data_IF_405668374212
#
_entry.id   IF_405668374212
#
_cell.length_a   1.000
_cell.length_b   1.000
_cell.length_c   1.000
_cell.angle_alpha   90.00
_cell.angle_beta   90.00
_cell.angle_gamma   90.00
#
_symmetry.space_group_name_H-M   'P 1'
#
loop_
_entity.id
_entity.type
_entity.pdbx_description
1 polymer ?
#
# COMPACT_ATOMS: atom_id res chain seq x y z
N UNK A 1 -25.34 -13.89 -36.13
CA UNK A 1 -24.14 -14.12 -36.43
C UNK A 1 -22.86 -14.17 -35.54
N UNK A 2 -22.61 -15.32 -35.05
CA UNK A 2 -21.38 -15.18 -33.97
C UNK A 2 -19.65 -14.48 -34.66
N UNK A 3 -19.27 -13.48 -34.25
CA UNK A 3 -18.23 -12.07 -34.34
C UNK A 3 -17.07 -12.61 -33.71
N UNK A 4 -16.41 -14.27 -32.87
CA UNK A 4 -15.62 -14.49 -32.14
C UNK A 4 -14.49 -14.87 -32.98
N UNK A 5 -14.70 -15.41 -34.67
CA UNK A 5 -14.10 -16.52 -35.61
C UNK A 5 -13.15 -15.88 -36.27
N UNK A 6 -12.83 -14.37 -36.60
CA UNK A 6 -12.49 -13.69 -37.54
C UNK A 6 -11.53 -12.93 -37.40
N UNK A 7 -10.40 -13.93 -36.85
CA UNK A 7 -8.70 -13.79 -36.83
C UNK A 7 -8.15 -12.93 -38.12
N UNK A 8 -8.67 -12.91 -39.33
CA UNK A 8 -8.24 -12.70 -40.56
C UNK A 8 -9.11 -11.07 -41.13
N UNK A 9 -10.03 -10.44 -40.65
CA UNK A 9 -10.39 -9.48 -40.94
C UNK A 9 -9.64 -8.39 -40.72
N UNK A 10 -9.53 -7.63 -42.55
CA UNK A 10 -8.78 -6.56 -42.21
C UNK A 10 -9.18 -5.48 -41.51
N UNK A 11 -8.50 -5.36 -40.46
CA UNK A 11 -8.59 -3.72 -39.89
C UNK A 11 -8.91 -2.37 -40.52
N UNK A 12 -9.68 -1.92 -40.64
CA UNK A 12 -9.94 -0.94 -41.64
C UNK A 12 -9.02 0.26 -41.21
N UNK A 13 -8.41 0.84 -42.48
CA UNK A 13 -7.33 2.00 -41.97
C UNK A 13 -7.18 2.81 -40.79
N UNK A 14 -8.81 3.10 -40.95
CA UNK A 14 -9.61 4.08 -39.60
C UNK A 14 -9.32 3.41 -38.64
N UNK A 15 -9.45 2.18 -38.33
CA UNK A 15 -9.16 1.14 -37.20
C UNK A 15 -8.10 1.35 -36.57
N UNK A 16 -7.11 0.99 -37.77
CA UNK A 16 -5.10 0.83 -37.34
C UNK A 16 -5.19 2.43 -37.30
N UNK A 17 -5.58 3.40 -37.39
CA UNK A 17 -5.41 4.75 -36.92
C UNK A 17 -5.65 4.88 -35.46
N UNK A 18 -7.00 4.36 -35.35
CA UNK A 18 -7.31 4.37 -33.87
C UNK A 18 -6.26 3.95 -32.80
N UNK A 19 -6.12 2.46 -33.00
CA UNK A 19 -5.27 1.31 -32.08
C UNK A 19 -3.73 2.64 -32.53
N UNK A 20 -3.28 2.53 -33.76
CA UNK A 20 -2.29 3.52 -33.40
C UNK A 20 -1.91 4.48 -32.36
N UNK A 21 -3.17 5.84 -32.61
CA UNK A 21 -3.43 6.69 -31.72
C UNK A 21 -4.19 6.00 -29.77
N UNK A 22 -3.79 4.96 -30.05
CA UNK A 22 -3.99 4.44 -28.71
C UNK A 22 -2.95 3.71 -28.22
N UNK A 23 -1.85 3.56 -28.90
CA UNK A 23 -0.33 2.95 -28.48
C UNK A 23 0.59 4.18 -28.03
N UNK A 24 0.19 5.42 -27.93
CA UNK A 24 1.58 6.38 -27.13
C UNK A 24 0.27 6.83 -26.07
N UNK A 25 0.43 6.06 -25.24
CA UNK A 25 0.97 6.55 -23.64
C UNK A 25 1.91 6.82 -23.25
N UNK A 26 2.91 6.70 -24.03
CA UNK A 26 4.42 6.62 -23.37
C UNK A 26 5.35 7.98 -23.85
N UNK A 27 4.91 8.99 -24.24
CA UNK A 27 5.32 10.29 -24.45
C UNK A 27 4.54 11.13 -24.03
N UNK A 28 3.88 11.26 -23.44
CA UNK A 28 2.98 12.02 -22.11
C UNK A 28 4.31 12.82 -20.95
N UNK A 29 5.21 12.78 -21.10
CA UNK A 29 6.64 12.96 -19.78
C UNK A 29 5.55 14.17 -19.17
N UNK A 30 5.49 13.37 -18.19
CA UNK A 30 5.11 14.10 -16.99
C UNK A 30 5.98 15.44 -16.75
N UNK A 31 5.41 16.42 -16.54
CA UNK A 31 6.25 18.01 -16.43
C UNK A 31 6.58 17.77 -15.00
N UNK A 32 6.42 16.42 -14.26
CA UNK A 32 7.50 16.47 -13.34
C UNK A 32 8.80 16.02 -13.88
N UNK A 33 9.83 16.45 -13.66
CA UNK A 33 11.09 16.62 -13.92
C UNK A 33 11.56 15.41 -13.68
N UNK A 34 12.17 14.43 -14.01
CA UNK A 34 12.77 12.86 -13.60
C UNK A 34 13.63 13.15 -11.89
N UNK A 35 12.59 13.29 -10.73
CA UNK A 35 13.52 13.05 -9.99
C UNK A 35 14.44 11.86 -9.96
N UNK A 36 15.72 11.76 -10.45
CA UNK A 36 16.78 11.47 -10.02
C UNK A 36 17.26 12.30 -9.21
N UNK A 37 17.64 12.30 -8.55
CA UNK A 37 18.86 11.52 -7.48
C UNK A 37 18.54 11.18 -6.26
N UNK A 38 19.14 10.22 -5.49
CA UNK A 38 19.37 10.20 -4.01
C UNK A 38 19.94 11.75 -3.51
N UNK A 39 18.81 11.92 -2.75
CA UNK A 39 19.47 13.19 -1.20
C UNK A 39 20.35 13.25 -1.19
N UNK A 40 21.51 14.47 -1.56
CA UNK A 40 22.63 13.95 -1.17
C UNK A 40 22.48 14.44 0.16
N UNK A 41 24.17 14.07 0.96
CA UNK A 41 24.32 13.91 2.30
C UNK A 41 25.15 15.45 2.38
N UNK A 42 24.74 15.66 3.93
CA UNK A 42 25.19 17.49 4.39
C UNK A 42 26.84 16.98 3.82
N UNK A 43 27.08 18.49 3.26
CA UNK A 43 28.58 18.75 3.31
C UNK A 43 29.44 20.19 3.86
N UNK A 44 30.67 20.53 4.46
CA UNK A 44 30.84 21.01 4.86
C UNK A 44 31.22 22.17 3.96
N UNK A 45 31.21 23.49 4.31
CA UNK A 45 31.61 24.93 3.19
C UNK A 45 31.02 24.76 2.13
N UNK A 46 29.57 24.61 1.79
CA UNK A 46 29.14 24.50 0.64
C UNK A 46 27.55 25.49 1.14
N UNK A 47 26.92 25.99 -0.40
CA UNK A 47 26.48 26.72 -0.31
C UNK A 47 25.06 25.66 -0.34
N UNK A 48 23.92 26.09 0.16
CA UNK A 48 22.43 25.55 0.44
C UNK A 48 21.56 26.74 -0.08
N UNK A 49 20.68 26.51 -0.94
CA UNK A 49 19.55 27.20 -1.33
C UNK A 49 18.55 27.06 0.03
N UNK A 50 17.78 28.00 0.02
CA UNK A 50 16.47 27.77 0.84
C UNK A 50 15.27 26.89 0.06
N UNK A 51 14.91 25.61 1.32
CA UNK A 51 14.26 24.38 0.55
C UNK A 51 15.02 23.09 0.15
N UNK A 52 16.41 23.31 -0.41
CA UNK A 52 17.35 22.32 -0.66
C UNK A 52 17.58 21.09 0.83
N UNK A 53 16.78 20.12 0.15
CA UNK A 53 17.10 18.85 1.20
C UNK A 53 18.51 18.63 1.05
N UNK A 54 19.05 17.53 2.20
CA UNK A 54 20.13 16.60 2.61
C UNK A 54 19.63 15.96 3.85
N UNK A 55 20.52 14.94 3.52
CA UNK A 55 20.59 13.97 4.37
C UNK A 55 21.69 14.27 5.81
N UNK A 56 21.11 14.40 7.16
CA UNK A 56 22.04 15.35 8.52
C UNK A 56 22.79 14.20 8.80
N UNK A 57 24.06 14.78 9.48
CA UNK A 57 25.10 13.70 9.73
C UNK A 57 24.76 12.79 10.84
N UNK A 58 23.03 12.88 11.41
CA UNK A 58 22.08 11.88 12.33
C UNK A 58 21.62 10.93 11.51
N UNK A 59 21.74 11.14 9.63
CA UNK A 59 20.71 10.58 8.88
C UNK A 59 19.11 10.88 8.84
N UNK A 60 19.10 11.99 9.50
CA UNK A 60 17.30 12.07 9.09
C UNK A 60 17.74 13.26 7.23
N UNK A 61 16.60 13.66 6.80
CA UNK A 61 16.47 14.40 5.86
C UNK A 61 15.76 15.74 6.72
N UNK A 62 16.55 16.29 6.17
CA UNK A 62 16.50 18.21 6.73
C UNK A 62 16.62 19.32 5.52
N UNK A 63 15.53 20.12 5.59
CA UNK A 63 15.77 21.34 4.00
C UNK A 63 16.17 22.34 4.91
N UNK A 64 17.09 22.87 4.06
CA UNK A 64 17.89 24.47 4.38
C UNK A 64 16.30 25.47 4.54
N UNK A 65 16.45 26.40 6.10
CA UNK A 65 15.35 26.80 6.17
C UNK A 65 15.35 28.23 5.23
N UNK A 66 16.71 28.69 5.05
CA UNK A 66 17.38 29.97 4.52
C UNK A 66 18.61 29.67 3.39
N UNK A 67 18.65 30.33 2.43
CA UNK A 67 19.74 30.54 1.87
C UNK A 67 21.35 30.58 2.60
N UNK A 68 22.16 29.76 2.88
CA UNK A 68 22.89 30.01 3.52
C UNK A 68 24.14 28.75 3.45
N UNK A 69 25.45 29.37 4.01
CA UNK A 69 26.59 28.27 3.54
C UNK A 69 26.64 27.84 4.92
N UNK A 70 27.13 26.23 4.83
CA UNK A 70 27.62 25.31 6.17
C UNK A 70 28.91 25.92 6.21
N UNK A 71 28.95 25.37 7.93
CA UNK A 71 30.27 25.82 8.80
C UNK A 71 30.86 24.25 8.44
N UNK A 72 32.04 24.50 9.40
CA UNK A 72 32.93 23.03 9.49
C UNK A 72 31.98 22.22 10.62
N UNK A 73 30.76 22.65 10.66
CA UNK A 73 30.36 21.94 11.86
C UNK A 73 28.92 21.45 11.33
N UNK A 74 27.84 21.00 11.34
CA UNK A 74 26.11 20.62 10.92
C UNK A 74 25.76 21.58 12.55
N UNK A 75 25.14 22.88 12.23
CA UNK A 75 24.12 23.64 12.83
C UNK A 75 22.92 22.80 12.41
N UNK A 76 21.98 22.54 13.63
CA UNK A 76 20.81 22.35 13.62
C UNK A 76 19.70 23.66 13.15
N UNK A 77 20.25 24.70 13.45
CA UNK A 77 19.40 26.09 13.20
C UNK A 77 19.27 26.33 12.13
N UNK A 78 19.93 25.74 11.07
CA UNK A 78 19.67 26.11 9.51
C UNK A 78 18.95 24.86 9.12
N UNK A 79 18.26 24.27 9.70
CA UNK A 79 17.22 23.23 9.03
C UNK A 79 16.51 22.89 9.71
N UNK A 80 15.30 22.77 8.66
CA UNK A 80 14.08 22.20 9.10
C UNK A 80 14.01 20.71 8.92
N UNK A 81 13.56 20.09 10.37
CA UNK A 81 13.07 18.88 10.11
C UNK A 81 11.54 18.70 8.61
N UNK A 82 12.20 17.97 7.89
CA UNK A 82 11.42 17.61 6.49
C UNK A 82 10.07 16.91 7.86
N UNK A 83 8.75 17.44 8.31
CA UNK A 83 8.04 16.32 9.33
C UNK A 83 6.73 16.16 8.29
N UNK A 84 6.71 14.73 8.42
CA UNK A 84 5.40 14.07 8.05
C UNK A 84 4.99 13.78 6.89
N UNK A 85 5.13 14.75 6.12
CA UNK A 85 4.05 15.22 5.28
C UNK A 85 4.84 14.42 3.68
N UNK A 86 6.01 14.50 4.09
CA UNK A 86 7.19 14.22 2.83
C UNK A 86 8.35 13.00 2.72
N UNK A 87 8.32 12.46 3.29
CA UNK A 87 8.99 10.68 3.66
C UNK A 87 8.02 10.04 2.68
N UNK A 88 8.15 9.91 1.71
CA UNK A 88 7.72 8.95 0.45
C UNK A 88 8.65 8.06 0.51
N UNK A 89 9.17 6.96 1.45
CA UNK A 89 9.64 5.35 1.25
C UNK A 89 9.17 5.28 -0.17
N UNK A 90 9.89 4.98 -1.23
CA UNK A 90 9.64 4.76 -2.87
C UNK A 90 10.01 3.70 -2.54
N UNK A 91 9.08 2.49 -2.88
CA UNK A 91 9.63 0.94 -2.82
C UNK A 91 11.12 0.94 -4.30
N UNK A 92 10.91 1.35 -5.00
CA UNK A 92 11.93 1.24 -6.04
C UNK A 92 13.67 1.49 -5.41
N UNK A 93 13.50 2.82 -4.60
CA UNK A 93 14.86 3.06 -3.73
C UNK A 93 15.06 1.82 -2.97
N UNK A 94 14.81 1.20 -2.32
CA UNK A 94 14.58 -0.11 -1.73
C UNK A 94 15.32 -1.27 -2.79
N UNK A 95 15.11 -1.49 -3.89
CA UNK A 95 15.61 -2.14 -4.37
C UNK A 95 13.91 -2.95 -5.44
N UNK A 96 13.30 -2.34 -4.91
CA UNK A 96 11.72 -3.33 -5.55
C UNK A 96 11.80 -2.70 -7.27
N UNK A 97 11.39 -4.09 -8.11
CA UNK A 97 11.60 -3.91 -9.41
C UNK A 97 9.87 -3.38 -9.79
N UNK A 98 8.74 -4.11 -9.08
CA UNK A 98 7.57 -4.18 -9.69
C UNK A 98 7.29 -4.39 -11.05
N UNK A 99 8.22 -5.27 -11.73
CA UNK A 99 8.22 -5.76 -13.35
C UNK A 99 7.04 -7.11 -13.26
N UNK A 100 6.11 -7.64 -12.41
CA UNK A 100 5.57 -8.75 -12.52
C UNK A 100 6.14 -10.41 -12.06
N UNK A 101 7.55 -10.45 -12.20
CA UNK A 101 8.16 -10.97 -11.78
C UNK A 101 9.28 -11.53 -10.70
N UNK A 102 10.04 -10.48 -10.48
CA UNK A 102 10.81 -10.52 -9.23
C UNK A 102 10.30 -10.06 -8.13
N UNK A 103 10.95 -10.89 -7.23
CA UNK A 103 10.01 -11.10 -5.64
C UNK A 103 11.00 -10.07 -4.84
N UNK A 104 10.04 -9.00 -5.15
CA UNK A 104 10.12 -7.91 -4.32
C UNK A 104 9.91 -7.75 -3.07
N UNK A 105 9.83 -9.09 -1.93
CA UNK A 105 9.17 -8.60 -0.78
C UNK A 105 10.01 -8.15 0.46
N UNK A 106 11.49 -8.46 0.12
CA UNK A 106 12.55 -7.90 1.33
C UNK A 106 12.82 -6.89 0.99
N UNK A 107 12.83 -5.92 -0.40
CA UNK A 107 13.08 -4.49 -0.84
C UNK A 107 11.52 -3.76 -0.63
N UNK A 108 10.15 -4.47 -0.11
CA UNK A 108 8.92 -3.36 0.05
C UNK A 108 9.32 -3.87 2.05
N UNK A 109 9.24 -4.59 2.68
CA UNK A 109 9.56 -4.47 3.86
C UNK A 109 10.71 -4.30 4.18
N UNK A 110 11.98 -3.92 4.08
CA UNK A 110 12.88 -2.66 4.13
C UNK A 110 12.09 -1.28 4.12
N UNK A 111 11.50 -0.41 3.42
CA UNK A 111 10.97 0.01 3.07
C UNK A 111 9.90 0.53 3.68
N UNK A 112 9.10 -0.83 4.32
CA UNK A 112 8.42 -0.34 5.21
C UNK A 112 8.67 -0.47 6.87
N UNK A 113 9.72 -0.97 7.13
CA UNK A 113 11.11 -0.99 8.35
C UNK A 113 11.20 0.48 8.58
N UNK A 114 11.98 1.23 7.42
CA UNK A 114 12.56 2.42 7.11
C UNK A 114 10.79 3.37 7.40
N UNK A 115 9.73 3.50 7.12
CA UNK A 115 9.01 4.32 7.60
C UNK A 115 8.04 4.05 9.15
N UNK A 116 8.32 2.73 9.39
CA UNK A 116 8.01 2.17 10.74
C UNK A 116 9.17 2.77 12.13
N UNK A 117 10.59 3.04 11.33
CA UNK A 117 11.76 3.78 12.58
C UNK A 117 11.55 5.17 12.01
N UNK A 118 10.80 5.75 11.27
CA UNK A 118 10.68 7.16 11.00
C UNK A 118 11.54 7.68 9.91
N UNK A 119 12.27 7.32 9.55
CA UNK A 119 13.87 7.27 8.70
C UNK A 119 14.82 8.39 9.47
N UNK A 120 14.60 7.57 11.14
CA UNK A 120 16.18 7.57 12.11
C UNK A 120 15.52 8.41 13.14
N UNK A 121 13.90 8.66 13.39
CA UNK A 121 13.39 9.18 14.37
C UNK A 121 13.14 8.38 15.88
N UNK A 122 13.65 8.16 16.44
CA UNK A 122 13.34 7.40 18.09
C UNK A 122 12.36 6.25 18.46
N UNK A 123 12.64 5.01 18.67
CA UNK A 123 11.69 4.05 18.37
C UNK A 123 10.23 4.16 19.64
N UNK A 124 10.07 5.27 20.01
CA UNK A 124 8.80 5.29 21.18
C UNK A 124 8.08 6.87 20.71
N UNK A 125 8.08 7.57 19.96
CA UNK A 125 7.68 8.54 19.45
C UNK A 125 7.17 9.21 18.64
N UNK A 126 6.06 8.09 17.80
CA UNK A 126 5.51 8.44 16.39
C UNK A 126 6.04 7.98 15.22
N UNK A 127 6.82 7.38 15.01
CA UNK A 127 7.37 6.37 14.05
C UNK A 127 5.92 6.45 12.90
N UNK A 128 6.38 6.61 11.68
CA UNK A 128 5.18 6.53 10.51
C UNK A 128 5.80 6.72 9.48
N UNK A 129 4.90 6.70 8.09
CA UNK A 129 5.30 7.17 6.78
C UNK A 129 4.63 6.71 5.76
N UNK A 130 4.98 7.36 4.59
CA UNK A 130 3.89 6.85 3.02
C UNK A 130 5.13 6.04 2.55
N UNK A 131 5.15 4.61 2.32
CA UNK A 131 5.43 3.73 2.17
C UNK A 131 4.91 3.93 0.14
N UNK A 132 5.66 4.59 -0.36
CA UNK A 132 5.50 4.40 -2.03
C UNK A 132 5.46 3.62 -2.76
N UNK A 133 4.29 3.15 -3.82
CA UNK A 133 4.46 2.34 -4.78
C UNK A 133 3.84 3.27 -6.32
N UNK A 134 5.12 3.36 -6.87
CA UNK A 134 5.06 3.59 -8.32
C UNK A 134 4.26 2.71 -9.28
N UNK A 135 3.67 2.71 -10.29
CA UNK A 135 2.65 2.13 -11.06
C UNK A 135 3.63 0.74 -11.69
N UNK A 136 3.08 -0.72 -11.07
CA UNK A 136 3.69 -1.79 -11.48
C UNK A 136 3.29 -2.79 -10.74
N UNK A 137 3.64 -4.05 -10.66
CA UNK A 137 2.94 -5.65 -10.32
C UNK A 137 4.15 -6.16 -9.25
N UNK A 138 4.24 -5.68 -8.43
CA UNK A 138 5.23 -5.88 -7.30
C UNK A 138 4.83 -7.71 -6.51
N UNK A 139 5.80 -8.64 -7.36
CA UNK A 139 5.61 -10.15 -6.12
C UNK A 139 5.77 -10.34 -5.25
N UNK A 140 5.44 -10.65 -4.36
CA UNK A 140 5.35 -10.73 -2.92
C UNK A 140 6.12 -12.90 -2.54
N UNK A 141 7.15 -12.82 -2.13
CA UNK A 141 7.22 -14.55 -1.82
C UNK A 141 6.63 -14.51 -0.30
N UNK A 142 6.76 -13.48 0.65
CA UNK A 142 7.18 -13.57 1.82
C UNK A 142 5.74 -12.42 2.72
N UNK A 143 4.86 -12.78 3.79
CA UNK A 143 4.22 -11.90 4.51
C UNK A 143 4.99 -10.11 4.60
N UNK A 144 4.26 -9.49 3.87
CA UNK A 144 4.61 -8.26 4.80
C UNK A 144 3.83 -7.85 5.86
N UNK A 145 4.65 -7.20 6.87
CA UNK A 145 4.80 -6.84 8.42
C UNK A 145 3.82 -5.22 8.23
N UNK A 146 2.27 -4.83 8.06
CA UNK A 146 2.24 -3.67 8.68
C UNK A 146 2.19 -2.80 9.57
N UNK A 147 3.37 -2.07 10.31
CA UNK A 147 2.95 -1.41 11.57
C UNK A 147 1.95 -0.31 11.57
N UNK A 148 1.69 0.21 12.97
CA UNK A 148 1.39 1.34 13.15
C UNK A 148 2.15 2.90 12.20
N UNK A 149 1.11 4.28 11.98
CA UNK A 149 1.68 5.07 11.43
C UNK A 149 2.04 4.92 10.12
N UNK A 150 2.14 3.59 9.56
CA UNK A 150 2.41 3.05 8.02
C UNK A 150 1.67 3.42 7.19
N UNK A 151 1.26 4.40 5.74
CA UNK A 151 0.56 4.15 5.13
C UNK A 151 1.08 3.47 3.86
N UNK A 152 0.44 2.35 3.44
CA UNK A 152 1.22 1.90 1.87
C UNK A 152 0.00 2.79 0.54
N UNK A 153 0.81 3.13 -0.23
CA UNK A 153 0.06 4.30 -1.21
C UNK A 153 0.30 3.73 -2.52
N UNK A 154 -0.40 3.36 -3.42
CA UNK A 154 -0.06 2.98 -4.94
C UNK A 154 -0.51 4.17 -5.57
N UNK A 155 -0.48 4.07 -6.95
CA UNK A 155 -0.96 5.30 -8.30
C UNK A 155 -2.08 5.03 -8.47
N UNK A 156 -3.19 3.88 -7.63
CA UNK A 156 -5.20 3.28 -8.21
C UNK A 156 -4.43 2.07 -8.46
N UNK A 157 -5.28 1.10 -8.17
CA UNK A 157 -5.62 -0.39 -8.77
C UNK A 157 -5.46 -0.76 -9.99
N UNK A 158 -5.58 0.07 -11.30
CA UNK A 158 -5.67 -0.21 -12.43
C UNK A 158 -6.13 -1.37 -12.76
N UNK A 159 -6.66 -1.05 -14.27
CA UNK A 159 -7.21 -2.53 -15.17
C UNK A 159 -8.59 -2.56 -14.96
N UNK A 160 -9.24 -3.59 -15.85
CA UNK A 160 -10.60 -3.84 -15.77
C UNK A 160 -10.92 -4.77 -14.27
N UNK A 161 -11.46 -3.99 -13.41
CA UNK A 161 -11.64 -4.68 -11.81
C UNK A 161 -12.58 -5.97 -12.10
N UNK A 162 -13.33 -5.73 -13.21
CA UNK A 162 -14.56 -6.54 -13.26
C UNK A 162 -13.66 -8.42 -13.85
N UNK A 163 -12.69 -8.05 -14.92
CA UNK A 163 -12.55 -9.51 -15.29
C UNK A 163 -11.13 -10.58 -14.68
N UNK A 164 -11.56 -11.42 -14.13
CA UNK A 164 -10.57 -12.47 -13.48
C UNK A 164 -10.04 -13.31 -14.69
N UNK A 165 -10.43 -13.09 -15.77
CA UNK A 165 -10.10 -14.06 -17.20
C UNK A 165 -8.64 -13.28 -18.06
N UNK A 166 -9.04 -11.97 -17.86
CA UNK A 166 -8.03 -11.18 -18.85
C UNK A 166 -6.88 -11.48 -18.58
N UNK A 167 -5.76 -11.84 -18.63
CA UNK A 167 -4.33 -12.02 -18.09
C UNK A 167 -3.81 -11.19 -18.87
N UNK A 168 -4.39 -10.75 -19.55
CA UNK A 168 -3.73 -9.84 -21.46
C UNK A 168 -4.02 -8.54 -20.63
N UNK A 169 -4.77 -7.97 -20.13
CA UNK A 169 -5.17 -6.56 -19.19
C UNK A 169 -3.92 -6.02 -18.44
N UNK A 170 -2.51 -6.00 -18.53
CA UNK A 170 -1.68 -5.70 -17.30
C UNK A 170 -2.69 -4.66 -16.40
N UNK A 171 -2.40 -4.44 -14.89
CA UNK A 171 -2.62 -3.91 -14.18
C UNK A 171 -2.48 -1.97 -14.43
N UNK A 172 -2.84 -1.37 -14.73
CA UNK A 172 -2.20 -0.13 -15.41
C UNK A 172 -1.97 0.51 -13.81
N UNK A 173 -2.08 0.30 -12.85
CA UNK A 173 -1.56 1.08 -11.54
C UNK A 173 -1.15 0.82 -10.86
N UNK A 174 -1.09 0.30 -9.29
CA UNK A 174 -0.41 -0.79 -8.45
C UNK A 174 -1.04 -2.43 -7.68
N UNK A 175 -0.37 -3.35 -7.92
CA UNK A 175 -0.89 -4.33 -7.31
C UNK A 175 0.48 -5.30 -6.64
N UNK A 176 0.24 -5.40 -5.23
CA UNK A 176 0.51 -6.30 -4.69
C UNK A 176 0.43 -7.62 -4.87
N UNK A 177 0.85 -8.32 -5.48
CA UNK A 177 0.39 -10.37 -6.31
C UNK A 177 1.25 -11.05 -4.89
N UNK A 178 0.86 -11.84 -4.70
CA UNK A 178 1.11 -13.27 -3.74
C UNK A 178 2.05 -13.67 -4.96
N UNK A 179 3.31 -14.30 -4.96
CA UNK A 179 3.97 -15.16 -5.35
C UNK A 179 3.70 -17.02 -5.58
N UNK A 180 3.24 -17.24 -6.72
CA UNK A 180 3.06 -18.88 -6.89
C UNK A 180 3.79 -19.55 -6.11
N UNK A 181 3.39 -20.59 -5.18
CA UNK A 181 3.48 -21.22 -4.23
C UNK A 181 3.80 -20.57 -2.54
N UNK A 182 3.82 -19.66 -2.64
CA UNK A 182 4.16 -18.75 -1.13
C UNK A 182 3.25 -19.04 -0.02
N UNK A 183 2.16 -19.31 -0.02
CA UNK A 183 0.96 -20.25 0.56
C UNK A 183 1.22 -19.27 1.90
N UNK A 184 1.12 -18.04 2.10
CA UNK A 184 1.22 -17.24 2.75
C UNK A 184 0.14 -16.16 2.80
N UNK A 185 0.17 -15.60 4.20
CA UNK A 185 -0.46 -13.71 4.12
C UNK A 185 -0.09 -13.36 3.45
N UNK A 186 -0.75 -12.12 2.67
CA UNK A 186 0.12 -11.38 1.73
C UNK A 186 0.76 -10.03 2.09
N UNK A 187 -0.26 -9.27 3.16
CA UNK A 187 -0.25 -8.35 4.13
C UNK A 187 -0.31 -8.72 5.50
N UNK A 188 0.00 -8.54 6.37
CA UNK A 188 -1.03 -9.23 7.41
C UNK A 188 -0.03 -7.51 8.74
N UNK A 189 -0.52 -7.03 10.26
CA UNK A 189 -0.09 -6.19 10.81
C UNK A 189 0.29 -6.73 12.06
N UNK A 190 0.96 -5.67 12.39
CA UNK A 190 2.21 -6.45 13.81
C UNK A 190 1.62 -6.60 14.71
N UNK A 191 2.47 -8.10 15.26
CA UNK A 191 2.21 -8.50 16.69
C UNK A 191 0.21 -9.25 15.89
N UNK A 192 -0.56 -9.30 15.23
CA UNK A 192 -1.68 -9.49 14.75
C UNK A 192 -1.70 -11.37 15.58
N UNK A 193 -0.98 -12.27 15.33
CA UNK A 193 -0.80 -13.64 16.09
C UNK A 193 -1.06 -13.05 17.41
N UNK A 194 -0.51 -12.56 18.70
CA UNK A 194 -0.69 -11.92 20.18
C UNK A 194 -1.97 -11.13 20.30
N UNK A 195 -2.43 -10.84 19.09
CA UNK A 195 -3.61 -9.77 19.49
C UNK A 195 -5.07 -9.91 18.73
N UNK A 196 -4.80 -11.29 18.07
CA UNK A 196 -6.92 -11.74 17.37
C UNK A 196 -7.18 -12.39 18.63
N UNK A 197 -8.30 -12.31 18.50
CA UNK A 197 -9.19 -12.70 20.13
C UNK A 197 -9.28 -11.90 20.81
N UNK A 198 -8.57 -11.04 21.15
CA UNK A 198 -8.12 -10.06 22.42
C UNK A 198 -9.24 -8.87 22.51
N UNK A 199 -9.67 -9.11 23.87
CA UNK A 199 -11.20 -8.29 23.44
C UNK A 199 -10.38 -6.97 24.47
N UNK A 200 -9.27 -6.83 25.26
CA UNK A 200 -8.86 -5.72 25.30
C UNK A 200 -7.25 -5.53 25.02
N UNK A 201 -6.68 -5.27 24.40
CA UNK A 201 -5.59 -5.10 24.11
C UNK A 201 -4.63 -3.97 24.88
N UNK A 202 -3.53 -4.24 24.54
CA UNK A 202 -2.38 -2.89 25.85
C UNK A 202 -2.70 -1.88 24.21
N UNK A 203 -2.56 -0.64 24.33
CA UNK A 203 -2.54 0.14 23.56
C UNK A 203 -1.17 0.48 22.54
N UNK A 204 0.05 0.02 23.52
CA UNK A 204 1.15 -0.05 22.82
C UNK A 204 1.26 -1.26 22.16
N UNK A 205 0.94 -2.01 22.39
CA UNK A 205 1.09 -2.96 21.65
C UNK A 205 0.36 -3.32 20.20
N UNK A 206 -0.77 -2.31 20.23
CA UNK A 206 -1.93 -2.22 18.99
C UNK A 206 -1.65 -1.47 17.73
N UNK A 207 -1.30 -2.25 16.26
CA UNK A 207 -1.12 -1.20 15.24
C UNK A 207 -2.37 -0.14 15.22
N UNK A 208 -1.83 0.79 14.89
CA UNK A 208 -3.07 2.26 15.29
C UNK A 208 -2.85 3.11 14.00
N UNK A 209 -3.48 3.98 13.78
CA UNK A 209 -2.95 4.89 12.59
C UNK A 209 -2.21 4.52 11.41
N UNK A 210 -2.65 3.81 10.63
CA UNK A 210 -1.90 3.41 9.39
C UNK A 210 -3.17 3.00 8.20
N UNK A 211 -2.78 2.72 7.20
CA UNK A 211 -3.25 2.58 5.94
C UNK A 211 -2.61 1.92 4.79
N UNK A 212 -4.29 1.36 4.11
CA UNK A 212 -3.69 0.78 2.38
C UNK A 212 -4.49 1.61 1.67
N UNK A 213 -4.02 2.27 0.75
CA UNK A 213 -4.46 3.14 -0.52
C UNK A 213 -4.22 2.71 -2.04
N UNK A 214 -5.06 3.11 -2.67
CA UNK A 214 -5.05 3.32 -4.16
C UNK A 214 -4.08 2.00 -4.67
N UNK A 215 -4.52 0.35 -4.48
CA UNK A 215 -3.77 -0.22 -5.08
C UNK A 215 -4.53 -1.31 -5.34
N UNK A 216 -4.39 -2.16 -5.60
CA UNK A 216 -4.66 -3.81 -5.95
C UNK A 216 -3.66 -4.96 -5.02
N UNK A 217 -4.53 -5.56 -4.40
CA UNK A 217 -4.40 -7.27 -3.22
C UNK A 217 -4.06 -8.08 -3.92
N UNK A 218 -3.61 -9.01 -4.71
CA UNK A 218 -3.72 -10.49 -5.38
C UNK A 218 -3.53 -11.39 -4.75
N UNK A 219 -4.35 -12.11 -4.36
CA UNK A 219 -3.85 -13.15 -3.36
C UNK A 219 -3.31 -14.21 -4.43
N UNK A 220 -3.53 -14.27 -5.77
CA UNK A 220 -3.01 -15.21 -7.02
C UNK A 220 -3.15 -16.79 -6.48
N UNK A 221 -4.75 -16.49 -6.29
CA UNK A 221 -5.90 -18.09 -5.77
C UNK A 221 -5.20 -19.13 -7.11
N UNK A 222 -4.83 -19.13 -8.25
CA UNK A 222 -4.73 -20.26 -8.92
C UNK A 222 -3.30 -21.13 -8.92
N UNK A 223 -2.13 -20.26 -7.87
CA UNK A 223 -0.97 -19.99 -7.63
C UNK A 223 -0.76 -20.39 -6.04
N UNK A 224 -1.86 -20.59 -5.73
CA UNK A 224 -1.71 -20.41 -3.94
C UNK A 224 -2.78 -21.12 -3.37
N UNK A 225 -2.86 -22.03 -2.04
CA UNK A 225 -3.68 -22.82 -1.64
C UNK A 225 -4.34 -22.73 -0.10
N UNK A 226 -3.28 -21.35 0.11
CA UNK A 226 -3.65 -21.03 1.51
C UNK A 226 -3.08 -19.53 1.60
N UNK A 227 -3.50 -18.51 2.75
CA UNK A 227 -3.07 -17.30 2.86
C UNK A 227 -4.34 -16.17 2.68
N UNK A 228 -5.02 -15.12 3.69
CA UNK A 228 -5.69 -14.25 3.16
C UNK A 228 -4.17 -12.98 2.79
N UNK A 229 -5.41 -12.37 2.12
CA UNK A 229 -5.17 -10.93 1.28
C UNK A 229 -4.27 -10.10 2.61
N UNK A 230 -5.46 -9.42 3.16
CA UNK A 230 -5.11 -8.44 4.06
C UNK A 230 -5.95 -8.92 5.67
N UNK A 231 -4.60 -8.99 6.57
CA UNK A 231 -5.36 -9.01 8.21
C UNK A 231 -4.89 -7.99 8.87
N UNK A 232 -5.95 -7.66 9.61
CA UNK A 232 -5.77 -6.40 10.31
C UNK A 232 -6.36 -6.64 11.71
N UNK A 233 -5.36 -6.59 12.51
CA UNK A 233 -5.39 -6.20 13.80
C UNK A 233 -5.19 -4.69 14.14
N UNK A 234 -6.40 -3.74 14.96
CA UNK A 234 -5.95 -2.78 15.08
C UNK A 234 -7.14 -1.90 14.94
N UNK A 235 -6.78 -0.25 15.23
CA UNK A 235 -7.32 0.74 15.68
C UNK A 235 -6.94 2.33 14.33
N UNK A 236 -8.17 3.04 14.23
CA UNK A 236 -7.98 4.17 13.15
C UNK A 236 -6.93 4.05 11.82
N UNK A 237 -7.69 2.87 11.56
CA UNK A 237 -7.01 2.72 10.00
C UNK A 237 -7.93 3.00 8.85
N UNK A 238 -6.83 3.72 7.70
CA UNK A 238 -7.45 3.81 6.51
C UNK A 238 -7.58 2.84 5.15
N UNK A 239 -8.31 2.15 5.00
CA UNK A 239 -8.49 1.10 3.38
C UNK A 239 -9.52 2.30 2.54
N UNK A 240 -8.65 2.98 1.61
CA UNK A 240 -9.32 3.04 0.47
C UNK A 240 -8.64 3.03 -1.05
N UNK A 241 -9.68 2.75 -2.16
CA UNK A 241 -10.24 2.88 -3.20
C UNK A 241 -8.83 1.46 -3.61
N UNK A 242 -9.41 0.90 -2.70
CA UNK A 242 -8.74 -0.83 -3.28
C UNK A 242 -9.39 -1.90 -3.99
N UNK A 243 -8.61 -2.54 -4.55
CA UNK A 243 -9.09 -3.84 -5.12
C UNK A 243 -8.04 -5.10 -4.55
N UNK A 244 -9.23 -6.30 -3.97
CA UNK A 244 -8.61 -7.51 -2.72
C UNK A 244 -9.39 -8.73 -3.34
N UNK A 245 -8.40 -9.16 -4.29
CA UNK A 245 -9.01 -10.48 -5.10
C UNK A 245 -7.85 -11.26 -5.12
N UNK A 246 -8.87 -12.62 -5.19
CA UNK A 246 -8.11 -14.10 -5.61
C UNK A 246 -7.33 -14.75 -4.72
N UNK A 247 -8.15 -14.30 -3.18
CA UNK A 247 -7.25 -14.84 -2.06
C UNK A 247 -7.78 -16.50 -2.40
N UNK A 248 -6.58 -17.30 -2.09
CA UNK A 248 -6.82 -18.79 -1.78
C UNK A 248 -6.87 -19.06 -0.34
N UNK A 249 -7.41 -18.10 0.92
CA UNK A 249 -8.24 -18.19 1.93
C UNK A 249 -8.96 -17.17 1.83
N UNK A 250 -9.24 -16.17 2.72
CA UNK A 250 -10.23 -14.83 2.82
C UNK A 250 -9.82 -13.34 2.27
N UNK A 251 -10.51 -12.60 1.73
CA UNK A 251 -9.91 -11.39 0.87
C UNK A 251 -9.44 -10.41 2.44
N UNK A 252 -10.60 -9.70 3.24
CA UNK A 252 -9.82 -8.81 4.07
C UNK A 252 -10.59 -9.11 5.20
N UNK A 253 -9.54 -9.46 6.16
CA UNK A 253 -9.90 -9.60 7.49
C UNK A 253 -9.68 -8.78 8.71
N UNK A 254 -10.78 -8.12 9.32
CA UNK A 254 -10.69 -6.88 10.17
C UNK A 254 -11.20 -7.50 11.80
N UNK A 255 -10.50 -6.97 12.53
CA UNK A 255 -10.36 -7.30 14.21
C UNK A 255 -10.07 -6.23 14.90
N UNK A 256 -10.53 -5.76 15.90
CA UNK A 256 -10.21 -5.16 17.14
C UNK A 256 -10.68 -5.68 18.66
N UNK A 257 -10.51 -5.26 19.81
CA UNK A 257 -10.76 -5.77 20.41
C UNK A 257 -11.33 -4.33 21.40
N UNK A 258 -12.55 -4.12 22.11
CA UNK A 258 -12.76 -3.00 22.42
C UNK A 258 -12.39 -2.25 23.66
N UNK A 259 -11.93 -1.18 23.39
CA UNK A 259 -11.45 -0.48 24.87
C UNK A 259 -12.46 1.36 24.70
N UNK A 260 -12.94 1.18 25.73
CA UNK A 260 -13.62 2.54 25.78
C UNK A 260 -12.42 3.59 25.72
N UNK A 261 -13.40 5.04 24.86
CA UNK A 261 -13.13 6.48 24.44
C UNK A 261 -12.51 6.82 23.48
N UNK A 262 -12.45 5.88 21.98
CA UNK A 262 -12.18 6.95 21.08
C UNK A 262 -13.31 6.72 19.76
N UNK A 263 -13.60 8.39 18.98
CA UNK A 263 -14.11 8.21 17.96
C UNK A 263 -13.70 8.01 16.53
N UNK A 264 -14.52 7.46 15.97
CA UNK A 264 -13.93 6.92 14.47
C UNK A 264 -12.59 5.57 14.76
N UNK A 265 -12.77 4.56 14.27
CA UNK A 265 -11.66 3.62 14.94
C UNK A 265 -11.33 2.77 13.91
N UNK A 266 -12.39 3.29 12.50
CA UNK A 266 -11.90 2.70 11.36
C UNK A 266 -12.57 3.60 10.15
N UNK A 267 -11.64 3.63 8.77
CA UNK A 267 -12.63 4.42 7.93
C UNK A 267 -12.35 3.04 6.52
N UNK A 268 -13.01 2.64 6.29
CA UNK A 268 -13.46 1.34 4.80
C UNK A 268 -14.37 2.38 3.75
N UNK A 269 -13.37 3.16 3.09
CA UNK A 269 -13.89 3.43 1.52
C UNK A 269 -13.63 3.01 0.43
N UNK A 270 -14.69 2.78 -0.52
CA UNK A 270 -14.30 2.26 -2.11
C UNK A 270 -13.36 1.10 -2.10
N UNK A 271 -13.84 0.11 -1.05
CA UNK A 271 -13.08 -1.39 -1.32
C UNK A 271 -13.95 -2.52 -1.78
N UNK A 272 -13.14 -2.89 -2.88
CA UNK A 272 -13.88 -4.39 -3.40
C UNK A 272 -13.05 -5.60 -2.65
N UNK A 273 -13.87 -6.15 -2.75
CA UNK A 273 -13.21 -7.65 -2.05
C UNK A 273 -13.95 -8.65 -2.68
N UNK A 274 -13.26 -9.78 -3.47
CA UNK A 274 -13.96 -10.56 -4.45
C UNK A 274 -12.98 -11.60 -4.71
N UNK A 275 -13.57 -13.21 -5.48
CA UNK A 275 -13.28 -14.11 -6.15
C UNK A 275 -11.97 -14.85 -5.11
N UNK A 276 -12.87 -14.82 -3.91
CA UNK A 276 -11.82 -15.60 -2.88
C UNK A 276 -12.12 -17.15 -2.31
N UNK A 277 -11.18 -18.36 -2.27
CA UNK A 277 -12.07 -19.27 -2.25
C UNK A 277 -12.92 -19.19 -0.47
N UNK A 278 -12.50 -18.23 0.65
CA UNK A 278 -12.82 -18.01 1.89
C UNK A 278 -13.88 -17.25 1.70
N UNK A 279 -14.42 -16.60 2.88
CA UNK A 279 -15.13 -15.46 3.04
C UNK A 279 -14.38 -14.35 2.36
N UNK A 280 -15.17 -13.21 1.70
CA UNK A 280 -14.45 -11.96 1.54
C UNK A 280 -14.05 -11.20 2.60
N UNK A 281 -15.16 -10.91 3.49
CA UNK A 281 -14.64 -9.84 4.79
C UNK A 281 -15.22 -10.01 5.96
N UNK A 282 -14.75 -10.96 6.97
CA UNK A 282 -14.91 -11.29 7.96
C UNK A 282 -14.60 -9.68 8.61
N UNK A 283 -15.80 -9.39 9.49
CA UNK A 283 -15.25 -7.94 10.04
C UNK A 283 -15.77 -8.25 11.86
N UNK A 284 -14.62 -8.26 12.45
CA UNK A 284 -14.79 -8.64 14.17
C UNK A 284 -14.41 -7.29 14.84
N UNK A 285 -14.59 -5.73 14.02
CA UNK A 285 -14.41 -4.71 14.31
C UNK A 285 -13.03 -4.36 13.36
N UNK A 286 -12.96 -3.09 13.81
CA UNK A 286 -13.26 -2.29 15.06
C UNK A 286 -14.42 -1.43 14.87
N UNK A 287 -15.32 -1.18 15.94
CA UNK A 287 -16.90 -1.79 16.19
C UNK A 287 -17.10 0.23 15.87
N UNK A 288 -16.58 1.08 15.86
CA UNK A 288 -16.97 2.62 15.63
C UNK A 288 -16.40 2.99 14.24
N UNK A 289 -17.07 2.30 13.07
CA UNK A 289 -16.14 2.56 11.84
C UNK A 289 -17.29 3.14 10.96
N UNK A 290 -16.40 3.60 10.13
CA UNK A 290 -17.37 3.91 8.86
C UNK A 290 -17.20 3.40 7.55
N UNK A 291 -17.94 2.82 7.04
CA UNK A 291 -18.00 2.11 6.16
C UNK A 291 -18.64 2.31 4.67
N UNK A 292 -17.83 2.40 3.48
CA UNK A 292 -19.05 3.45 2.64
C UNK A 292 -18.29 2.58 1.17
N UNK A 293 -19.65 2.62 0.12
CA UNK A 293 -19.07 2.01 -0.95
C UNK A 293 -17.53 0.83 -1.46
N UNK A 294 -18.46 -0.57 -0.17
CA UNK A 294 -17.78 -1.82 0.17
C UNK A 294 -18.60 -2.18 -1.04
N UNK A 295 -18.02 -3.00 -1.94
CA UNK A 295 -18.44 -4.19 -2.63
C UNK A 295 -17.85 -5.46 -2.15
N UNK A 296 -18.57 -6.57 -2.10
CA UNK A 296 -17.98 -7.86 -1.59
C UNK A 296 -18.49 -9.08 -2.61
N UNK A 297 -17.83 -9.94 -3.30
CA UNK A 297 -18.62 -10.50 -4.04
C UNK A 297 -18.13 -11.48 -4.51
N UNK A 298 -18.42 -13.05 -5.51
CA UNK A 298 -17.45 -14.49 -6.10
C UNK A 298 -16.75 -14.92 -5.21
N UNK A 299 -17.41 -14.65 -3.47
CA UNK A 299 -16.07 -15.83 -2.80
C UNK A 299 -17.18 -16.85 -2.52
N UNK A 300 -16.06 -17.99 -2.12
CA UNK A 300 -16.84 -19.15 -1.84
C UNK A 300 -17.48 -18.91 -0.22
N UNK A 301 -16.79 -18.57 0.28
CA UNK A 301 -17.57 -18.10 1.81
C UNK A 301 -18.27 -17.10 1.46
N UNK A 302 -18.79 -16.66 3.21
CA UNK A 302 -19.28 -15.49 3.39
C UNK A 302 -19.15 -14.11 2.39
N UNK A 303 -19.89 -13.59 1.89
CA UNK A 303 -19.36 -11.96 1.22
C UNK A 303 -18.72 -10.62 2.17
N UNK A 304 -19.77 -10.21 2.51
CA UNK A 304 -19.88 -9.54 4.11
C UNK A 304 -20.35 -10.19 5.37
N UNK A 305 -19.45 -10.44 6.53
CA UNK A 305 -19.85 -11.06 7.83
C UNK A 305 -19.56 -10.33 8.94
N UNK A 306 -20.10 -9.68 9.62
CA UNK A 306 -20.60 -8.65 10.13
C UNK A 306 -20.76 -9.52 11.77
N UNK A 307 -19.74 -10.02 12.57
CA UNK A 307 -20.09 -10.71 13.74
C UNK A 307 -19.19 -9.37 15.07
N UNK A 308 -19.63 -8.57 15.79
CA UNK A 308 -19.74 -8.18 16.50
C UNK A 308 -20.38 -8.53 17.61
N UNK A 309 -19.95 -8.75 18.87
CA UNK A 309 -20.13 -9.07 20.28
C UNK A 309 -20.46 -7.93 20.91
N UNK A 310 -20.92 -6.94 20.14
CA UNK A 310 -22.11 -5.61 21.20
C UNK A 310 -22.27 -5.24 19.56
N UNK A 311 -23.63 -5.66 19.43
CA UNK A 311 -24.16 -5.12 18.35
C UNK A 311 -24.77 -3.94 18.95
N UNK A 312 -24.65 -2.50 18.34
CA UNK A 312 -25.14 -1.02 18.66
C UNK A 312 -24.97 -0.46 17.18
N UNK A 313 -24.73 -0.82 16.10
CA UNK A 313 -25.24 0.56 15.10
C UNK A 313 -26.34 1.22 15.60
N UNK A 314 -26.00 2.43 15.51
CA UNK A 314 -26.71 3.67 15.92
C UNK A 314 -26.65 4.48 14.40
#
# INVERSE_FOLDING_TARGET
MDNTADVNKPVSTTQATAIAAKLDVTTAASTYAPISTTIPKWVTATAYTAGQQVVSPAGDIVQAIANHTSGASYTPANWAYVRFADYFFNVKAYGAKGDGSTDDASAIQAAIDAANNGGGIAANTAGGGVVWFPTGTYIVGTTLTLYGGTHLRGTGPGGDVFSDTDANLPFRGTALKLKSGANTDLVKTANFAALTGVSSPSAYSTPNRFGVYDMTLDGNKAGNSSGDILKIYGRSFWLQNLVIQNGAARGLYTEYGSSSGYDNEAQINNVRVSDCVGDGWPFKGPHDSVVSNVFSARNGGSGSLHRGTSDRSR
#
